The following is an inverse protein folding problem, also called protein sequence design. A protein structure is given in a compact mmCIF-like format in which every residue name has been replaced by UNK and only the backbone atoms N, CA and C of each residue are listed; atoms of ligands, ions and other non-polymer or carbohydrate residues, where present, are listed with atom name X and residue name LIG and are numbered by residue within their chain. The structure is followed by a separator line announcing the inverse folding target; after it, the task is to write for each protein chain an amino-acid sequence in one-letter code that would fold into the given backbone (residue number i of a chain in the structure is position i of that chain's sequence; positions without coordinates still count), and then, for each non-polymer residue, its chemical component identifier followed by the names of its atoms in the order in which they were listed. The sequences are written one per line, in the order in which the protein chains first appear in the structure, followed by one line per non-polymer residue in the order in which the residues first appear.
data_IF_151970949561
#
_entry.id   IF_151970949561
#
_cell.length_a   1.000
_cell.length_b   1.000
_cell.length_c   1.000
_cell.angle_alpha   90.00
_cell.angle_beta   90.00
_cell.angle_gamma   90.00
#
_symmetry.space_group_name_H-M   'P 1'
#
loop_
_entity.id
_entity.type
_entity.pdbx_description
1 polymer ?
#
# COMPACT_ATOMS: atom_id res chain seq x y z
N UNK A 1 -28.49 8.97 12.87
CA UNK A 1 -27.73 10.06 13.30
C UNK A 1 -26.50 9.93 13.95
N UNK A 2 -26.54 8.88 14.87
CA UNK A 2 -24.83 8.19 15.87
C UNK A 2 -23.76 7.87 14.59
N UNK A 3 -24.29 7.46 13.88
CA UNK A 3 -22.59 6.66 12.58
C UNK A 3 -22.42 8.22 12.22
N UNK A 4 -22.55 9.04 11.96
CA UNK A 4 -22.43 10.22 11.12
C UNK A 4 -21.37 11.05 11.93
N UNK A 5 -21.41 10.94 13.49
CA UNK A 5 -20.56 11.92 14.56
C UNK A 5 -19.45 10.18 14.62
N UNK A 6 -19.80 9.16 14.38
CA UNK A 6 -18.37 8.03 14.39
C UNK A 6 -17.69 8.34 13.54
N UNK A 7 -18.19 8.72 11.89
CA UNK A 7 -17.42 8.35 10.95
C UNK A 7 -17.11 9.86 10.65
N UNK A 8 -17.23 11.19 11.25
CA UNK A 8 -16.39 12.26 11.74
C UNK A 8 -15.21 12.00 12.08
N UNK A 9 -15.04 11.61 13.08
CA UNK A 9 -13.84 11.35 14.41
C UNK A 9 -13.24 10.34 13.46
N UNK A 10 -13.52 9.31 12.88
CA UNK A 10 -12.07 9.16 12.41
C UNK A 10 -11.78 9.32 10.60
N UNK A 11 -12.21 10.12 9.85
CA UNK A 11 -12.01 11.14 9.21
C UNK A 11 -10.55 11.95 9.61
N UNK A 12 -11.17 12.39 10.62
CA UNK A 12 -10.54 13.44 11.77
C UNK A 12 -9.10 12.91 12.23
N UNK A 13 -9.29 12.14 12.84
CA UNK A 13 -8.20 10.92 13.14
C UNK A 13 -7.41 10.54 12.22
N UNK A 14 -7.84 10.39 11.15
CA UNK A 14 -6.95 9.89 9.87
C UNK A 14 -5.96 10.78 9.32
N UNK A 15 -6.89 12.17 9.16
CA UNK A 15 -6.18 12.97 8.95
C UNK A 15 -4.80 13.47 9.39
N UNK A 16 -4.94 13.49 11.22
CA UNK A 16 -3.51 13.85 11.51
C UNK A 16 -2.65 12.45 11.91
N UNK A 17 -3.19 11.93 11.35
CA UNK A 17 -2.07 10.16 11.17
C UNK A 17 -1.78 10.33 10.24
N UNK A 18 -1.96 10.79 9.45
CA UNK A 18 -1.81 10.27 7.55
C UNK A 18 -0.38 11.46 7.63
N UNK A 19 0.27 12.25 7.86
CA UNK A 19 1.08 13.24 7.98
C UNK A 19 2.21 12.96 8.86
N UNK A 20 1.93 12.15 9.94
CA UNK A 20 2.83 11.45 10.65
C UNK A 20 3.50 9.89 9.72
N UNK A 21 2.51 8.70 9.43
CA UNK A 21 2.76 8.32 8.56
C UNK A 21 3.47 8.67 6.93
N UNK A 22 3.16 9.35 6.59
CA UNK A 22 4.19 10.04 5.25
C UNK A 22 5.02 9.82 5.58
N UNK A 23 5.61 11.23 6.87
CA UNK A 23 6.58 11.42 7.28
C UNK A 23 7.92 10.03 7.22
N UNK A 24 7.38 9.39 8.09
CA UNK A 24 7.75 8.14 8.12
C UNK A 24 8.70 7.08 6.96
N UNK A 25 7.52 7.03 6.01
CA UNK A 25 7.51 6.50 4.71
C UNK A 25 8.73 7.39 3.83
N UNK A 26 8.61 8.44 3.74
CA UNK A 26 9.60 9.10 3.35
C UNK A 26 11.32 8.98 4.28
N UNK A 27 10.73 9.15 5.31
CA UNK A 27 12.25 8.81 6.09
C UNK A 27 12.94 7.46 5.70
N UNK A 28 12.03 6.56 5.60
CA UNK A 28 12.48 5.51 5.16
C UNK A 28 13.10 5.25 3.62
N UNK A 29 12.67 6.08 2.97
CA UNK A 29 12.59 6.11 1.67
C UNK A 29 14.10 6.65 1.60
N UNK A 30 14.27 7.64 1.95
CA UNK A 30 15.73 8.58 2.36
C UNK A 30 16.93 7.27 2.46
N UNK A 31 16.51 6.48 3.62
CA UNK A 31 17.72 5.51 3.78
C UNK A 31 17.80 4.28 3.81
N UNK A 32 16.52 3.72 3.33
CA UNK A 32 16.54 1.93 3.12
C UNK A 32 16.59 2.20 1.19
N UNK A 33 17.89 1.68 0.66
CA UNK A 33 18.02 0.93 -0.70
C UNK A 33 16.63 0.64 -1.13
N UNK A 34 15.99 0.52 -2.24
CA UNK A 34 14.85 -0.16 -2.65
C UNK A 34 13.84 -0.08 -1.90
N UNK A 35 13.64 0.65 -0.84
CA UNK A 35 12.02 1.03 -0.52
C UNK A 35 11.37 1.97 -1.49
N UNK A 36 10.35 1.62 -1.30
CA UNK A 36 9.42 2.41 -2.21
C UNK A 36 7.98 3.07 -1.88
N UNK A 37 7.76 4.05 -1.72
CA UNK A 37 6.55 4.44 -1.57
C UNK A 37 5.76 5.78 -2.27
N UNK A 38 4.71 5.34 -2.15
CA UNK A 38 3.77 6.23 -3.28
C UNK A 38 2.66 6.97 -2.80
N UNK A 39 2.37 8.28 -2.86
CA UNK A 39 0.84 8.37 -2.33
C UNK A 39 0.08 9.28 -3.56
N UNK A 40 -0.88 9.15 -3.33
CA UNK A 40 -1.56 10.20 -4.48
C UNK A 40 -2.85 11.08 -3.19
N UNK A 41 -3.39 12.56 -3.59
CA UNK A 41 -4.25 13.51 -3.01
C UNK A 41 -5.71 13.44 -3.32
N UNK A 42 -6.73 13.35 -2.77
CA UNK A 42 -8.18 14.03 -3.13
C UNK A 42 -8.57 15.13 -3.70
N UNK A 43 -9.59 15.94 -4.18
CA UNK A 43 -9.75 16.86 -4.51
C UNK A 43 -9.77 18.12 -3.34
N UNK A 44 -9.58 17.96 -2.22
CA UNK A 44 -9.11 18.91 -1.47
C UNK A 44 -7.45 18.44 -0.65
N UNK A 45 -6.82 17.88 -1.19
CA UNK A 45 -5.24 17.82 -1.24
C UNK A 45 -4.72 17.15 0.01
N UNK A 46 -6.15 16.12 0.39
CA UNK A 46 -5.94 15.10 2.14
C UNK A 46 -5.28 13.83 1.25
N UNK A 47 -4.51 13.08 1.72
CA UNK A 47 -4.23 11.56 1.74
C UNK A 47 -5.50 11.01 1.20
N UNK A 48 -5.26 10.51 -0.30
CA UNK A 48 -6.06 9.85 -0.55
C UNK A 48 -5.66 8.12 -0.49
N UNK A 49 -5.05 7.72 -1.06
CA UNK A 49 -4.44 6.70 -1.40
C UNK A 49 -2.97 6.25 -1.02
N UNK A 50 -2.18 5.51 -0.15
CA UNK A 50 -0.86 5.43 -0.17
C UNK A 50 -0.52 3.87 -0.30
N UNK A 51 0.84 3.59 -1.23
CA UNK A 51 1.42 2.09 -1.03
C UNK A 51 2.83 2.29 -0.86
N UNK A 52 3.22 1.31 0.06
CA UNK A 52 4.44 1.11 0.45
C UNK A 52 5.06 -0.45 -0.06
N UNK A 53 6.28 -0.64 -0.16
CA UNK A 53 7.14 -1.74 -0.49
C UNK A 53 8.15 -2.24 0.36
N UNK A 54 9.26 -2.84 0.78
CA UNK A 54 10.76 -2.77 0.97
C UNK A 54 11.47 -3.37 0.02
N UNK A 55 12.37 -3.81 0.70
CA UNK A 55 13.87 -4.24 -0.75
C UNK A 55 13.66 -5.77 -0.66
N UNK A 56 13.00 -6.42 0.63
CA UNK A 56 12.45 -7.27 1.15
C UNK A 56 11.42 -8.02 0.23
N UNK A 57 10.27 -6.88 0.01
CA UNK A 57 8.95 -7.40 -0.89
C UNK A 57 9.12 -6.83 -2.18
N UNK A 58 10.52 -6.53 -2.40
CA UNK A 58 10.98 -6.41 -4.41
C UNK A 58 11.59 -7.69 -3.81
N UNK A 59 12.45 -8.16 -3.53
CA UNK A 59 13.16 -9.77 -3.84
C UNK A 59 12.02 -10.44 -3.77
N UNK A 60 11.49 -10.67 -3.01
CA UNK A 60 10.16 -11.62 -3.04
C UNK A 60 9.37 -11.78 -4.70
N UNK A 61 9.10 -10.78 -4.44
CA UNK A 61 8.34 -10.55 -5.68
C UNK A 61 8.70 -11.14 -7.26
N UNK A 62 9.76 -10.75 -7.42
CA UNK A 62 11.19 -11.00 -7.74
C UNK A 62 11.24 -12.14 -8.81
N UNK A 63 11.41 -13.24 -7.11
CA UNK A 63 11.59 -14.95 -7.22
C UNK A 63 9.91 -15.74 -7.56
N UNK A 64 8.68 -15.31 -6.77
CA UNK A 64 7.54 -15.45 -6.59
C UNK A 64 6.67 -14.58 -6.96
N UNK A 65 6.66 -13.84 -8.10
CA UNK A 65 5.71 -12.85 -8.44
C UNK A 65 5.10 -13.47 -9.24
N UNK A 66 5.17 -14.66 -9.75
CA UNK A 66 3.95 -15.32 -10.62
C UNK A 66 2.41 -15.28 -10.40
N UNK A 67 2.53 -15.62 -8.89
CA UNK A 67 1.18 -15.70 -8.26
C UNK A 67 0.76 -14.82 -7.43
N UNK A 68 0.07 -13.96 -7.71
CA UNK A 68 -0.42 -13.19 -6.70
C UNK A 68 -1.80 -13.04 -6.17
N UNK A 69 -2.42 -12.91 -4.92
CA UNK A 69 -3.40 -13.10 -4.30
C UNK A 69 -3.53 -11.78 -3.59
N UNK A 70 -4.06 -11.03 -4.13
CA UNK A 70 -5.03 -9.72 -3.41
C UNK A 70 -5.73 -9.93 -2.03
N UNK A 71 -5.34 -9.67 -0.84
CA UNK A 71 -6.49 -9.40 0.33
C UNK A 71 -6.86 -8.36 0.63
N UNK A 72 -8.05 -8.21 0.47
CA UNK A 72 -8.80 -6.93 1.13
C UNK A 72 -9.37 -7.40 2.62
N UNK A 73 -8.40 -6.77 3.51
CA UNK A 73 -9.13 -6.67 5.26
C UNK A 73 -9.68 -5.57 4.83
N UNK A 74 -10.93 -5.84 5.06
CA UNK A 74 -12.11 -4.29 4.87
C UNK A 74 -12.10 -4.43 6.52
N UNK A 75 -12.31 -2.92 6.73
CA UNK A 75 -12.97 -2.14 8.25
C UNK A 75 -12.82 -2.92 9.65
N UNK A 76 -11.40 -3.34 9.50
CA UNK A 76 -10.25 -3.60 10.74
C UNK A 76 -9.79 -2.81 11.68
N UNK A 77 -9.29 -1.97 10.53
CA UNK A 77 -8.34 -0.24 10.77
C UNK A 77 -9.37 0.60 11.72
N UNK A 78 -8.53 1.43 12.53
CA UNK A 78 -9.33 2.38 13.22
C UNK A 78 -10.26 3.63 12.21
N UNK A 79 -9.84 3.30 11.32
CA UNK A 79 -10.05 4.57 9.68
C UNK A 79 -11.03 4.06 8.91
N UNK A 80 -11.68 2.69 9.52
CA UNK A 80 -12.37 2.17 8.60
C UNK A 80 -12.46 2.06 6.89
N UNK A 81 -10.69 2.37 6.50
CA UNK A 81 -10.39 2.40 4.87
C UNK A 81 -10.04 0.97 4.14
N UNK A 82 -9.85 0.84 3.47
CA UNK A 82 -9.71 -0.82 2.47
C UNK A 82 -7.89 -0.79 3.24
N UNK A 83 -7.35 -1.85 3.51
CA UNK A 83 -5.84 -1.90 3.81
C UNK A 83 -6.21 -2.97 2.30
N UNK A 84 -5.03 -2.80 1.73
CA UNK A 84 -5.07 -3.55 0.93
C UNK A 84 -3.15 -4.57 0.85
N UNK A 85 -3.29 -6.08 0.65
CA UNK A 85 -2.06 -6.43 0.68
C UNK A 85 -1.74 -7.46 -0.69
N UNK A 86 -0.63 -6.96 -1.17
CA UNK A 86 -0.16 -7.81 -2.29
C UNK A 86 0.52 -9.02 -1.77
N UNK A 87 0.20 -10.29 -1.92
CA UNK A 87 0.52 -11.80 -1.26
C UNK A 87 1.06 -12.69 -2.53
N UNK A 88 1.89 -13.17 -1.93
CA UNK A 88 2.13 -14.30 -2.63
C UNK A 88 2.67 -15.88 -1.57
N UNK A 89 3.03 -17.10 -2.10
CA UNK A 89 3.65 -17.77 -1.91
C UNK A 89 5.04 -18.83 -2.09
N UNK A 90 5.91 -18.83 -1.35
CA UNK A 90 7.20 -18.95 -1.79
C UNK A 90 7.07 -21.03 -2.00
N UNK A 91 8.36 -21.33 -2.28
CA UNK A 91 8.00 -23.26 -2.70
C UNK A 91 8.51 -23.44 -1.29
N UNK A 92 8.46 -22.51 -0.04
CA UNK A 92 7.77 -23.63 1.11
C UNK A 92 6.55 -23.84 1.48
N UNK A 93 5.86 -22.97 0.70
CA UNK A 93 4.45 -22.72 1.06
C UNK A 93 4.44 -21.38 2.20
N UNK A 94 5.59 -20.87 2.69
CA UNK A 94 5.33 -19.33 3.32
C UNK A 94 5.19 -18.37 2.27
N UNK A 95 4.03 -17.41 3.24
CA UNK A 95 3.22 -16.11 2.92
C UNK A 95 4.68 -15.18 2.36
N UNK A 96 4.69 -14.61 1.32
CA UNK A 96 5.41 -13.32 1.00
C UNK A 96 4.47 -12.26 0.96
N UNK A 97 5.42 -10.89 1.45
CA UNK A 97 3.80 -9.84 1.12
C UNK A 97 4.85 -8.96 0.19
N UNK A 98 4.31 -8.56 -1.08
CA UNK A 98 5.02 -7.87 -1.97
C UNK A 98 4.67 -6.66 -2.10
N UNK A 99 3.75 -6.03 -0.84
CA UNK A 99 3.45 -4.21 -1.13
C UNK A 99 2.32 -4.18 0.15
N UNK A 100 1.84 -3.38 0.13
CA UNK A 100 1.00 -2.74 0.87
C UNK A 100 0.00 -1.50 0.89
N UNK A 101 -0.86 -1.55 0.23
CA UNK A 101 -1.75 -0.17 0.71
C UNK A 101 -2.54 -0.22 1.20
N UNK A 102 -3.31 1.58 2.10
CA UNK A 102 -4.38 1.94 2.33
C UNK A 102 -4.82 2.95 1.24
N UNK A 103 -6.42 2.73 1.09
CA UNK A 103 -6.88 3.23 -0.03
C UNK A 103 -7.92 4.20 0.78
N UNK A 104 -8.83 5.30 0.25
CA UNK A 104 -9.27 6.10 0.08
C UNK A 104 -10.95 5.59 0.66
N UNK A 105 -11.13 4.53 -0.46
CA UNK A 105 -12.58 4.31 -0.73
C UNK A 105 -12.18 2.70 -1.70
N UNK A 106 -13.27 1.65 -2.04
CA UNK A 106 -13.25 0.92 -2.40
C UNK A 106 -13.57 0.91 -4.14
N UNK A 107 -13.60 2.09 -4.97
CA UNK A 107 -13.66 2.43 -5.94
C UNK A 107 -12.80 1.47 -7.15
N UNK A 108 -13.27 1.53 -8.69
CA UNK A 108 -12.30 0.75 -9.00
C UNK A 108 -10.84 2.24 -9.93
N UNK A 109 -11.43 3.32 -9.40
CA UNK A 109 -9.87 4.20 -9.64
C UNK A 109 -9.30 4.24 -8.99
N UNK A 110 -8.93 3.91 -7.42
CA UNK A 110 -8.27 3.86 -6.59
C UNK A 110 -8.03 2.29 -6.28
N UNK A 111 -8.32 1.31 -7.17
CA UNK A 111 -8.17 -0.53 -7.28
C UNK A 111 -6.83 -0.21 -8.87
N UNK A 112 -7.39 0.59 -9.23
CA UNK A 112 -6.43 1.14 -11.10
C UNK A 112 -5.18 1.31 -10.17
N UNK A 113 -5.23 2.52 -9.58
CA UNK A 113 -4.04 3.55 -8.68
C UNK A 113 -3.36 2.39 -8.12
N UNK A 114 -3.70 1.53 -7.18
CA UNK A 114 -2.60 0.84 -6.52
C UNK A 114 -2.00 -0.49 -7.44
N UNK A 115 -3.03 -0.87 -8.29
CA UNK A 115 -2.34 -1.99 -9.35
C UNK A 115 -1.58 -1.56 -10.10
N UNK A 116 -1.28 -0.15 -10.58
CA UNK A 116 -0.34 0.85 -11.23
C UNK A 116 0.72 0.87 -10.49
N UNK A 117 0.48 1.07 -9.37
CA UNK A 117 1.80 1.76 -8.21
C UNK A 117 2.34 0.39 -7.81
N UNK A 118 1.61 -1.00 -8.11
CA UNK A 118 2.99 -1.81 -7.43
C UNK A 118 3.66 -2.41 -8.93
N UNK A 119 2.81 -2.27 -9.79
CA UNK A 119 4.27 -2.59 -11.31
C UNK A 119 5.16 -1.56 -11.46
N UNK A 120 4.46 -0.38 -10.94
CA UNK A 120 5.71 1.01 -11.20
C UNK A 120 6.62 0.54 -10.26
N UNK A 121 6.37 -0.24 -8.96
CA UNK A 121 7.27 -0.42 -8.01
C UNK A 121 8.01 -1.30 -8.14
N UNK A 122 7.69 -2.66 -9.18
CA UNK A 122 8.54 -4.01 -9.25
C UNK A 122 9.68 -3.60 -10.31
N UNK A 123 9.16 -2.80 -10.96
CA UNK A 123 9.81 -2.52 -12.85
C UNK A 123 11.17 -1.67 -12.51
N UNK A 124 11.71 -1.98 -10.78
CA UNK A 124 13.47 -1.76 -11.40
C UNK A 124 14.26 -2.67 -11.58
N UNK A 125 14.95 -2.37 -12.88
CA UNK A 125 15.63 -3.00 -13.43
C UNK A 125 15.92 -4.59 -13.14
N UNK A 126 15.38 -4.93 -14.04
CA UNK A 126 16.11 -6.76 -14.42
C UNK A 126 17.37 -6.57 -15.25
N UNK A 127 18.25 -6.64 -14.30
CA UNK A 127 19.35 -6.93 -15.66
C UNK A 127 18.83 -8.57 -16.15
N UNK A 128 18.12 -8.03 -17.20
CA UNK A 128 18.25 -9.57 -18.09
C UNK A 128 19.54 -9.99 -18.13
N UNK A 129 19.59 -11.44 -17.21
CA UNK A 129 20.69 -12.78 -17.13
C UNK A 129 20.09 -13.52 -17.73
N UNK A 130 20.20 -13.59 -19.35
CA UNK A 130 19.86 -14.85 -19.45
C UNK A 130 21.58 -15.55 -19.80
#
# INVERSE_FOLDING_TARGET
MYNRIHAKRRDEAFERDSHAALMYLQSKANFETNFYCRFSTDEKDRLANIFWRDSHSLFEYQCFGDILVFDITYKTNAYAKPLVLFIGVNNHRATCVFGVALLSDETVLSYKWVLNTLMDSMATNIPFLY
#
